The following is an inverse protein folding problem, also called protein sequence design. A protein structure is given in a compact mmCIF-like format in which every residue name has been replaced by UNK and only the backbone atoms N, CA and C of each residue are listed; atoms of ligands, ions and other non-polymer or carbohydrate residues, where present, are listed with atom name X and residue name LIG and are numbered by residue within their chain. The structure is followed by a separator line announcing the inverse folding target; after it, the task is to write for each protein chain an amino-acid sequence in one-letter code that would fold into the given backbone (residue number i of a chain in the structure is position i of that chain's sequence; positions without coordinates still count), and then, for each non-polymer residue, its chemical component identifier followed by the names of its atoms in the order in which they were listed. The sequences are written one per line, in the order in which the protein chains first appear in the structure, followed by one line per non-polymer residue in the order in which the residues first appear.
data_IF_522940293549
#
_entry.id   IF_522940293549
#
_cell.length_a   1.000
_cell.length_b   1.000
_cell.length_c   1.000
_cell.angle_alpha   90.00
_cell.angle_beta   90.00
_cell.angle_gamma   90.00
#
_symmetry.space_group_name_H-M   'P 1'
#
loop_
_entity.id
_entity.type
_entity.pdbx_description
1 polymer ?
#
# COMPACT_ATOMS: atom_id res chain seq x y z
N UNK A 1 15.91 -10.31 -10.24
CA UNK A 1 14.96 -11.24 -10.00
C UNK A 1 13.79 -10.43 -10.74
N UNK A 2 13.05 -12.00 -10.71
CA UNK A 2 11.88 -11.80 -11.70
C UNK A 2 10.58 -11.76 -10.86
N UNK A 3 10.04 -11.10 -11.43
CA UNK A 3 8.43 -10.86 -10.24
C UNK A 3 7.56 -9.96 -11.22
N UNK A 4 6.07 -10.04 -10.77
CA UNK A 4 5.11 -10.31 -11.83
C UNK A 4 4.09 -9.15 -11.09
N UNK A 5 3.53 -8.26 -11.80
CA UNK A 5 2.21 -7.23 -11.37
C UNK A 5 1.18 -6.93 -12.53
N UNK A 6 -0.05 -6.83 -12.09
CA UNK A 6 -0.97 -6.60 -12.73
C UNK A 6 -1.07 -5.13 -12.48
N UNK A 7 -1.29 -4.31 -13.54
CA UNK A 7 -1.76 -2.63 -13.84
C UNK A 7 -2.71 -2.25 -14.22
N UNK A 8 -3.15 -2.16 -13.64
CA UNK A 8 -4.82 -0.89 -13.80
C UNK A 8 -4.25 0.38 -14.54
N UNK A 9 -4.68 1.03 -15.82
CA UNK A 9 -4.48 2.30 -15.80
C UNK A 9 -2.94 3.13 -15.60
N UNK A 10 -2.10 2.14 -15.29
CA UNK A 10 -0.55 2.99 -14.78
C UNK A 10 0.19 2.48 -16.26
N UNK A 11 0.31 2.16 -16.65
CA UNK A 11 1.14 0.90 -17.67
C UNK A 11 0.64 1.54 -18.90
N UNK A 12 1.37 2.65 -19.33
CA UNK A 12 1.36 3.47 -20.54
C UNK A 12 2.51 2.97 -21.60
N UNK A 13 3.40 1.36 -21.59
CA UNK A 13 4.03 1.35 -22.30
C UNK A 13 5.96 1.94 -22.09
N UNK A 14 5.60 2.23 -20.71
CA UNK A 14 6.87 2.65 -20.14
C UNK A 14 8.08 1.93 -19.99
N UNK A 15 9.44 1.74 -19.86
CA UNK A 15 10.13 1.05 -19.65
C UNK A 15 10.04 0.41 -17.94
N UNK A 16 9.66 1.45 -17.23
CA UNK A 16 10.23 1.35 -15.63
C UNK A 16 8.72 0.93 -15.00
N UNK A 17 8.06 0.76 -14.09
CA UNK A 17 6.97 1.14 -13.00
C UNK A 17 7.71 2.17 -11.91
N UNK A 18 6.59 3.12 -11.78
CA UNK A 18 6.75 3.96 -11.07
C UNK A 18 5.96 3.97 -9.93
N UNK A 19 6.93 4.22 -8.44
CA UNK A 19 6.94 4.37 -6.87
C UNK A 19 6.24 5.19 -6.86
N UNK A 20 4.91 4.95 -5.89
CA UNK A 20 4.05 6.08 -5.84
C UNK A 20 3.66 6.56 -7.21
N UNK A 21 3.16 5.92 -8.05
CA UNK A 21 2.08 5.77 -9.53
C UNK A 21 0.97 6.91 -9.42
N UNK A 22 0.58 6.54 -7.86
CA UNK A 22 -1.35 7.13 -7.51
C UNK A 22 -0.99 8.62 -7.18
N UNK A 23 0.07 9.12 -7.06
CA UNK A 23 0.72 10.23 -5.48
C UNK A 23 -0.50 10.14 -4.32
N UNK A 24 -0.32 8.73 -4.52
CA UNK A 24 -1.17 8.78 -2.47
C UNK A 24 -0.32 9.08 -0.94
N UNK A 25 1.42 9.44 -1.81
CA UNK A 25 2.27 9.80 -0.21
C UNK A 25 1.46 11.14 0.36
N UNK A 26 0.80 11.97 -0.53
CA UNK A 26 0.68 13.61 -0.24
C UNK A 26 -0.82 13.32 0.48
N UNK A 27 -1.39 12.46 0.33
CA UNK A 27 -2.21 12.29 1.50
C UNK A 27 -2.37 12.03 2.78
N UNK A 28 -1.10 11.05 2.95
CA UNK A 28 -0.37 10.54 3.83
C UNK A 28 0.24 11.43 4.97
N UNK A 29 1.00 12.19 4.25
CA UNK A 29 2.23 13.22 4.58
C UNK A 29 1.62 14.59 5.40
N UNK A 30 0.68 14.58 5.71
CA UNK A 30 0.37 15.60 6.58
C UNK A 30 -0.02 14.52 8.07
N UNK A 31 -0.45 13.49 8.12
CA UNK A 31 -0.24 12.96 9.50
C UNK A 31 1.33 12.43 9.70
N UNK A 32 2.27 12.19 8.54
CA UNK A 32 3.26 11.76 9.14
C UNK A 32 3.91 12.95 10.12
N UNK A 33 4.10 14.41 9.34
CA UNK A 33 4.11 15.53 9.56
C UNK A 33 3.39 15.52 12.22
N UNK A 34 2.66 15.58 11.11
CA UNK A 34 2.20 15.51 13.05
C UNK A 34 2.56 14.41 13.82
N UNK A 35 2.67 13.29 13.75
CA UNK A 35 3.41 12.55 13.93
C UNK A 35 4.91 12.78 14.58
N UNK A 36 5.63 13.10 13.88
CA UNK A 36 6.95 14.05 14.33
C UNK A 36 6.90 15.01 15.46
N UNK A 37 5.20 15.80 15.45
CA UNK A 37 5.22 16.64 16.15
C UNK A 37 4.94 15.74 17.68
N UNK A 38 3.58 15.58 17.83
CA UNK A 38 3.28 14.53 18.55
C UNK A 38 2.19 13.80 18.43
N UNK A 39 1.31 12.71 18.89
CA UNK A 39 0.53 12.31 19.06
C UNK A 39 -0.51 13.10 18.93
N UNK A 40 -0.85 13.54 20.24
CA UNK A 40 -1.76 14.72 20.34
C UNK A 40 -1.76 15.48 19.26
N UNK A 41 -1.04 15.67 18.39
CA UNK A 41 -1.12 16.48 17.21
C UNK A 41 -1.82 15.66 15.97
N UNK A 42 -0.98 14.50 15.48
CA UNK A 42 -1.75 13.36 15.18
C UNK A 42 -3.19 12.79 15.28
N UNK A 43 -3.53 12.95 16.64
CA UNK A 43 -4.82 12.56 16.55
C UNK A 43 -5.80 14.10 16.41
N UNK A 44 -5.32 15.16 16.18
CA UNK A 44 -6.15 16.47 16.24
C UNK A 44 -6.56 16.17 14.42
N UNK A 45 -5.82 16.31 13.83
CA UNK A 45 -5.28 15.61 12.25
C UNK A 45 -6.28 14.69 11.96
N UNK A 46 -6.11 13.69 12.59
CA UNK A 46 -7.13 12.76 12.39
C UNK A 46 -8.76 12.99 12.41
N UNK A 47 -9.44 13.40 13.55
CA UNK A 47 -10.45 13.90 14.08
C UNK A 47 -10.88 15.37 12.68
N UNK A 48 -10.02 15.97 12.31
CA UNK A 48 -9.89 17.17 11.41
C UNK A 48 -10.28 16.44 10.13
N UNK A 49 -9.45 15.47 9.48
CA UNK A 49 -9.48 14.57 8.53
C UNK A 49 -11.10 13.69 8.45
N UNK A 50 -11.25 13.29 9.46
CA UNK A 50 -12.85 12.48 9.48
C UNK A 50 -13.48 13.38 9.54
N UNK A 51 -13.53 14.50 9.94
CA UNK A 51 -14.93 15.49 9.55
C UNK A 51 -14.36 15.77 8.14
N UNK A 52 -13.54 16.21 7.07
CA UNK A 52 -13.83 16.73 5.88
C UNK A 52 -14.04 15.61 5.15
N UNK A 53 -13.63 14.34 5.13
CA UNK A 53 -13.62 13.23 5.04
C UNK A 53 -15.71 12.72 4.38
N UNK A 54 -16.11 12.97 5.79
CA UNK A 54 -17.46 12.74 5.76
C UNK A 54 -18.25 14.03 5.02
N UNK A 55 -18.09 15.13 5.03
CA UNK A 55 -18.34 15.93 4.19
C UNK A 55 -17.83 16.15 3.23
N UNK A 56 -17.07 15.64 2.59
CA UNK A 56 -16.77 15.42 1.16
C UNK A 56 -17.42 14.10 0.43
N UNK A 57 -17.60 13.50 1.30
CA UNK A 57 -18.54 11.79 0.88
C UNK A 57 -20.07 12.82 0.95
N UNK A 58 -20.84 13.19 1.91
CA UNK A 58 -21.69 13.73 2.00
C UNK A 58 -22.14 14.38 0.77
N UNK A 59 -21.36 15.81 0.41
CA UNK A 59 -21.44 16.53 -0.67
C UNK A 59 -21.19 15.59 -2.19
N UNK A 60 -21.11 14.04 -2.33
CA UNK A 60 -20.56 12.94 -3.19
C UNK A 60 -19.41 13.73 -3.93
N UNK A 61 -18.60 14.48 -3.49
CA UNK A 61 -17.29 14.72 -3.91
C UNK A 61 -15.98 13.34 -3.96
N UNK A 62 -16.34 12.96 -2.67
CA UNK A 62 -15.78 11.48 -2.47
C UNK A 62 -16.80 10.53 -2.49
N UNK A 63 -16.02 8.81 -3.10
CA UNK A 63 -16.63 7.88 -2.75
C UNK A 63 -16.83 6.92 -1.32
N UNK A 64 -15.30 7.28 -0.55
CA UNK A 64 -15.12 6.83 0.36
C UNK A 64 -14.43 7.72 1.52
N UNK A 65 -14.57 7.44 2.95
CA UNK A 65 -14.18 8.47 3.70
C UNK A 65 -12.70 7.93 4.04
N UNK A 66 -11.25 8.03 3.07
CA UNK A 66 -10.13 7.25 3.31
C UNK A 66 -9.24 7.62 4.39
N UNK A 67 -9.91 8.46 5.04
CA UNK A 67 -8.81 9.21 5.92
C UNK A 67 -7.87 8.68 7.09
N UNK A 68 -9.05 6.84 7.30
CA UNK A 68 -8.43 5.74 8.20
C UNK A 68 -7.32 5.67 8.20
N UNK A 69 -7.62 4.74 6.45
CA UNK A 69 -6.34 4.14 5.94
C UNK A 69 -5.36 5.38 5.88
N UNK A 70 -5.35 6.50 5.02
CA UNK A 70 -4.62 7.06 5.18
C UNK A 70 -3.55 7.37 6.70
N UNK A 71 -4.24 7.77 7.75
CA UNK A 71 -3.34 7.53 9.20
C UNK A 71 -3.07 6.05 9.68
N UNK A 72 -3.74 5.24 9.00
CA UNK A 72 -3.10 3.76 9.08
C UNK A 72 -1.43 4.09 8.20
N UNK A 73 -1.61 4.12 7.48
CA UNK A 73 0.22 4.20 6.25
C UNK A 73 0.46 4.91 6.96
N UNK A 74 -0.12 5.93 7.43
CA UNK A 74 1.07 7.40 8.39
C UNK A 74 1.53 6.87 9.63
N UNK A 75 1.15 5.75 10.52
CA UNK A 75 1.54 5.45 11.26
C UNK A 75 2.64 4.34 11.31
N UNK A 76 2.31 3.28 9.94
CA UNK A 76 3.59 2.72 9.24
C UNK A 76 4.66 2.74 8.65
N UNK A 77 4.75 4.58 7.77
CA UNK A 77 5.51 5.14 7.16
C UNK A 77 6.29 6.08 8.35
N UNK A 78 5.48 5.88 9.34
CA UNK A 78 6.37 6.64 10.72
C UNK A 78 7.23 6.02 11.05
N UNK A 79 6.28 4.60 11.73
CA UNK A 79 7.77 3.77 12.23
C UNK A 79 8.70 3.14 11.42
N UNK A 80 8.45 3.11 10.40
CA UNK A 80 9.13 2.71 9.03
C UNK A 80 10.74 3.39 9.33
N UNK A 81 10.37 5.11 9.25
CA UNK A 81 11.49 6.18 8.34
C UNK A 81 12.25 6.25 10.50
N UNK A 82 11.45 5.74 11.51
CA UNK A 82 12.06 6.12 12.86
C UNK A 82 13.07 4.92 13.04
N UNK A 83 12.15 3.46 13.22
CA UNK A 83 12.76 2.36 13.78
C UNK A 83 13.46 1.17 12.95
N UNK A 84 13.03 1.09 11.36
CA UNK A 84 13.14 0.22 10.47
C UNK A 84 13.96 0.97 8.66
N UNK A 85 14.36 1.80 9.22
CA UNK A 85 14.68 2.89 7.87
C UNK A 85 15.70 2.10 6.80
N UNK A 86 16.99 1.44 7.35
CA UNK A 86 17.51 0.69 6.28
C UNK A 86 17.04 -0.22 5.87
N UNK A 87 16.45 -1.26 6.24
CA UNK A 87 16.20 -2.65 6.09
C UNK A 87 14.06 -3.06 6.11
N UNK A 88 13.63 -2.01 5.24
CA UNK A 88 12.31 -2.12 5.16
C UNK A 88 12.40 -1.46 3.76
N UNK A 89 11.18 -1.40 3.40
CA UNK A 89 10.64 -0.68 2.20
C UNK A 89 9.28 0.24 2.62
N UNK A 90 8.86 1.43 1.92
CA UNK A 90 8.02 1.77 2.40
C UNK A 90 6.64 1.25 1.28
N UNK A 91 5.44 1.36 2.61
CA UNK A 91 4.04 0.54 1.74
C UNK A 91 3.92 1.93 0.49
N UNK A 92 4.20 3.02 0.83
CA UNK A 92 3.46 4.74 0.23
C UNK A 92 4.40 4.40 -1.09
N UNK A 93 5.38 4.01 -1.15
CA UNK A 93 6.83 4.62 -1.88
C UNK A 93 7.30 3.49 -2.91
N UNK A 94 6.57 2.53 -3.23
CA UNK A 94 7.09 0.69 -3.99
C UNK A 94 6.31 0.83 -5.05
N UNK A 95 6.55 -0.43 -5.36
CA UNK A 95 5.72 -1.01 -6.58
C UNK A 95 5.26 -2.13 -5.89
N UNK A 96 3.96 -3.28 -5.76
CA UNK A 96 3.61 -3.98 -5.28
C UNK A 96 3.73 -5.23 -6.85
N UNK A 97 4.11 -6.43 -5.94
CA UNK A 97 4.45 -7.53 -7.02
C UNK A 97 3.85 -8.60 -6.40
N UNK A 98 3.74 -9.76 -7.39
CA UNK A 98 3.43 -10.84 -7.12
C UNK A 98 4.73 -11.68 -7.41
N UNK A 99 4.84 -13.40 -6.86
CA UNK A 99 5.85 -14.57 -6.64
C UNK A 99 5.91 -14.83 -8.33
N UNK A 100 5.00 -15.11 -8.62
CA UNK A 100 4.36 -16.02 -9.78
C UNK A 100 3.42 -15.26 -10.90
N UNK A 101 3.01 -16.14 -12.02
CA UNK A 101 2.41 -15.31 -13.44
C UNK A 101 1.16 -15.52 -12.53
N UNK A 102 0.69 -17.00 -12.08
CA UNK A 102 -0.34 -17.02 -11.74
C UNK A 102 -0.86 -16.21 -10.78
N UNK A 103 -0.35 -16.51 -9.74
CA UNK A 103 -0.76 -15.35 -8.55
C UNK A 103 -1.18 -13.78 -9.40
N UNK A 104 -0.44 -13.15 -10.58
CA UNK A 104 -0.61 -11.91 -10.64
C UNK A 104 -2.15 -12.00 -11.44
N UNK A 105 -2.09 -13.01 -12.08
CA UNK A 105 -3.57 -13.87 -12.72
C UNK A 105 -4.59 -13.23 -11.71
N UNK A 106 -4.71 -14.42 -10.92
CA UNK A 106 -5.57 -14.57 -9.73
C UNK A 106 -6.10 -13.10 -8.89
N UNK A 107 -4.97 -12.14 -8.76
CA UNK A 107 -5.25 -11.14 -7.94
C UNK A 107 -5.73 -10.09 -9.74
N UNK A 108 -5.50 -9.96 -10.88
CA UNK A 108 -5.99 -9.59 -11.53
C UNK A 108 -7.62 -9.90 -11.64
N UNK A 109 -7.92 -11.12 -11.49
CA UNK A 109 -9.30 -11.61 -11.82
C UNK A 109 -10.03 -10.83 -10.21
N UNK A 110 -9.19 -11.21 -9.56
CA UNK A 110 -10.47 -10.75 -8.12
C UNK A 110 -10.28 -9.38 -7.99
N UNK A 111 -9.28 -8.66 -8.21
CA UNK A 111 -9.27 -6.91 -7.50
C UNK A 111 -9.93 -6.61 -8.83
N UNK A 112 -10.34 -6.38 -10.13
CA UNK A 112 -10.23 -5.97 -11.46
C UNK A 112 -11.24 -6.37 -11.81
N UNK A 113 -11.29 -7.61 -12.26
CA UNK A 113 -11.91 -8.40 -13.66
C UNK A 113 -13.58 -8.66 -13.07
N UNK A 114 -13.38 -10.08 -12.22
CA UNK A 114 -14.70 -10.23 -11.74
C UNK A 114 -15.55 -9.15 -10.45
N UNK A 115 -15.06 -8.38 -10.30
CA UNK A 115 -15.79 -7.07 -9.38
C UNK A 115 -16.73 -6.30 -10.29
N UNK A 116 -16.19 -6.69 -11.53
CA UNK A 116 -16.51 -5.28 -12.50
C UNK A 116 -15.75 -4.25 -13.21
N UNK A 117 -14.81 -3.98 -12.28
CA UNK A 117 -14.42 -2.19 -12.25
C UNK A 117 -13.47 -2.16 -12.78
N UNK A 118 -13.31 -3.35 -14.06
CA UNK A 118 -12.03 -3.02 -15.15
C UNK A 118 -12.67 -4.09 -16.35
N UNK A 119 -12.33 -3.97 -17.70
CA UNK A 119 -12.37 -5.03 -19.05
C UNK A 119 -10.71 -5.40 -18.75
N UNK A 120 -10.89 -6.98 -19.21
CA UNK A 120 -9.28 -7.70 -19.60
C UNK A 120 -8.73 -6.70 -20.47
N UNK A 121 -8.96 -6.06 -21.33
CA UNK A 121 -8.43 -5.22 -21.94
C UNK A 121 -7.22 -3.74 -21.42
N UNK A 122 -8.17 -3.63 -20.33
CA UNK A 122 -7.46 -2.45 -19.14
C UNK A 122 -6.52 -2.72 -18.28
N UNK A 123 -6.69 -4.35 -18.06
CA UNK A 123 -5.36 -4.46 -17.06
C UNK A 123 -4.35 -5.23 -17.84
N UNK A 124 -3.46 -4.59 -17.33
CA UNK A 124 -1.85 -5.55 -17.79
C UNK A 124 -1.27 -6.72 -16.67
N UNK A 125 -1.06 -7.53 -17.14
CA UNK A 125 0.40 -8.19 -16.29
C UNK A 125 1.38 -7.85 -17.09
N UNK A 126 2.25 -7.99 -16.31
CA UNK A 126 3.98 -7.57 -16.44
C UNK A 126 4.91 -8.80 -15.67
N UNK A 127 6.15 -8.86 -16.79
CA UNK A 127 7.28 -9.50 -16.10
C UNK A 127 8.23 -8.25 -15.98
N UNK A 128 8.40 -8.44 -14.70
CA UNK A 128 9.42 -7.08 -14.25
C UNK A 128 10.79 -7.84 -13.39
N UNK A 129 11.81 -7.19 -13.89
CA UNK A 129 13.17 -8.02 -13.70
C UNK A 129 13.32 -6.44 -12.13
N UNK A 130 13.77 -6.78 -10.72
CA UNK A 130 14.18 -6.11 -9.60
C UNK A 130 15.13 -6.87 -9.11
N UNK A 131 15.67 -5.36 -8.56
CA UNK A 131 17.00 -5.85 -7.22
C UNK A 131 16.57 -6.38 -6.89
N UNK A 132 17.31 -7.68 -6.37
CA UNK A 132 17.02 -8.74 -5.23
C UNK A 132 16.69 -8.76 -4.16
N UNK A 133 17.91 -7.58 -3.50
CA UNK A 133 18.25 -6.97 -2.13
C UNK A 133 17.47 -5.85 -1.04
N UNK A 134 16.54 -5.87 -2.65
CA UNK A 134 15.75 -4.44 -1.97
C UNK A 134 13.80 -5.13 -2.07
N UNK A 135 13.86 -6.53 -2.19
CA UNK A 135 12.35 -6.83 -2.24
C UNK A 135 12.42 -7.65 -0.75
N UNK A 136 10.36 -6.88 -0.44
CA UNK A 136 10.38 -7.28 0.76
C UNK A 136 9.02 -8.27 0.86
N UNK A 137 9.22 -8.74 1.64
CA UNK A 137 7.83 -10.02 1.95
C UNK A 137 7.08 -9.61 2.84
N UNK A 138 6.03 -8.73 3.21
CA UNK A 138 5.49 -8.47 4.19
C UNK A 138 4.24 -9.39 4.74
N UNK A 139 3.57 -9.51 5.95
CA UNK A 139 2.20 -10.18 6.03
C UNK A 139 1.17 -9.03 5.75
N UNK A 140 0.36 -8.99 4.83
CA UNK A 140 -0.74 -8.15 4.73
C UNK A 140 -1.44 -8.25 5.75
N UNK A 141 -1.69 -9.38 6.23
CA UNK A 141 -3.01 -9.76 7.26
C UNK A 141 -2.91 -8.92 8.56
N UNK A 142 -1.33 -8.52 8.53
CA UNK A 142 -1.32 -7.24 9.55
C UNK A 142 -1.20 -6.55 9.67
N UNK A 143 -0.95 -5.84 8.56
CA UNK A 143 -1.75 -4.25 7.84
C UNK A 143 -3.61 -4.37 8.11
N UNK A 144 -4.08 -5.28 7.50
CA UNK A 144 -5.68 -5.50 7.57
C UNK A 144 -5.88 -6.16 8.88
N UNK A 145 -5.47 -6.59 10.26
CA UNK A 145 -5.74 -6.17 11.27
C UNK A 145 -5.61 -4.58 11.84
N UNK A 146 -4.89 -3.95 11.46
CA UNK A 146 -4.26 -2.44 11.76
C UNK A 146 -5.27 -1.47 11.68
N UNK A 147 -5.75 -2.12 10.61
CA UNK A 147 -7.03 -1.12 9.92
C UNK A 147 -8.35 -1.21 10.62
N UNK A 148 -8.00 -2.52 11.04
CA UNK A 148 -9.46 -2.89 11.99
C UNK A 148 -9.46 -2.18 13.13
N UNK A 149 -8.63 -2.43 13.91
CA UNK A 149 -8.20 -1.91 15.18
C UNK A 149 -7.90 -0.55 15.14
N UNK A 150 -7.99 0.45 14.01
CA UNK A 150 -7.75 1.76 14.13
C UNK A 150 -9.46 2.08 13.59
N UNK A 151 -10.11 1.06 13.33
CA UNK A 151 -11.65 1.88 13.81
C UNK A 151 -11.98 1.91 14.93
N UNK A 152 -11.82 1.01 15.97
CA UNK A 152 -11.68 1.45 17.62
C UNK A 152 -11.43 2.90 17.60
N UNK A 153 -10.41 3.76 17.25
CA UNK A 153 -9.19 4.21 17.22
C UNK A 153 -8.18 4.39 18.53
N UNK A 154 -7.90 3.03 18.33
CA UNK A 154 -7.05 2.35 18.80
C UNK A 154 -5.29 2.54 18.58
N UNK A 155 -4.99 3.51 18.37
CA UNK A 155 -3.46 4.10 17.60
C UNK A 155 -2.68 3.46 17.68
N UNK A 156 -2.53 2.80 19.37
CA UNK A 156 -1.07 2.15 20.27
C UNK A 156 -0.99 0.41 19.48
N UNK A 157 -2.48 0.15 19.35
CA UNK A 157 -2.43 -0.95 18.90
C UNK A 157 -2.15 -0.99 17.52
N UNK A 158 -2.36 0.08 16.35
CA UNK A 158 -1.67 0.52 15.53
C UNK A 158 -0.02 0.53 15.33
N UNK A 159 0.07 1.19 16.04
CA UNK A 159 2.08 1.16 15.98
C UNK A 159 2.29 -0.37 16.50
N UNK A 160 1.62 -0.81 17.18
CA UNK A 160 2.35 -2.36 17.51
C UNK A 160 2.52 -3.27 16.13
N UNK A 161 1.56 -3.05 15.72
CA UNK A 161 1.06 -3.82 14.68
C UNK A 161 2.13 -3.29 13.10
N UNK A 162 2.26 -2.41 13.13
CA UNK A 162 3.40 -1.42 12.45
C UNK A 162 4.81 -2.39 12.73
N UNK A 163 5.24 -2.11 13.65
CA UNK A 163 5.92 -2.30 14.45
C UNK A 163 6.25 -4.17 13.88
N UNK A 164 5.30 -4.67 14.52
CA UNK A 164 5.68 -6.57 13.86
C UNK A 164 5.40 -6.39 12.24
N UNK A 165 5.06 -5.90 11.58
CA UNK A 165 5.01 -5.80 9.93
C UNK A 165 6.55 -5.72 9.31
N UNK A 166 7.01 -4.42 9.95
CA UNK A 166 8.48 -4.00 9.58
C UNK A 166 9.65 -5.01 10.28
N UNK A 167 9.63 -5.51 11.18
CA UNK A 167 9.95 -6.75 12.01
C UNK A 167 10.01 -8.38 10.76
N UNK A 168 9.19 -8.28 10.15
CA UNK A 168 8.65 -9.68 9.36
C UNK A 168 7.97 -10.63 9.89
N UNK A 169 6.91 -10.25 11.31
CA UNK A 169 5.83 -11.14 11.99
C UNK A 169 5.36 -11.52 10.91
N UNK A 170 4.50 -12.93 11.44
CA UNK A 170 3.37 -13.57 10.39
C UNK A 170 2.25 -13.74 11.17
N UNK A 171 1.33 -14.17 10.72
CA UNK A 171 0.42 -14.47 11.28
C UNK A 171 0.02 -15.98 10.92
N UNK A 172 -0.68 -16.81 11.51
CA UNK A 172 -1.09 -18.04 11.21
C UNK A 172 -1.31 -18.29 10.10
N UNK A 173 -2.36 -17.40 9.35
CA UNK A 173 -2.90 -17.52 7.28
C UNK A 173 -2.59 -16.17 7.18
N UNK A 174 -0.46 -16.16 6.64
CA UNK A 174 -0.56 -15.12 6.19
C UNK A 174 -0.52 -15.36 4.86
N UNK A 175 -1.03 -13.55 4.67
CA UNK A 175 -1.22 -13.17 3.51
C UNK A 175 0.04 -12.32 2.95
N UNK A 176 0.98 -13.33 2.19
CA UNK A 176 2.85 -12.41 1.42
C UNK A 176 1.87 -11.11 0.59
N UNK A 177 2.01 -9.74 0.99
CA UNK A 177 2.65 -9.36 -0.04
C UNK A 177 4.04 -8.86 -0.67
N UNK A 178 4.21 -8.78 -1.65
CA UNK A 178 5.84 -8.32 -2.44
C UNK A 178 5.96 -7.17 -2.63
N UNK A 179 6.69 -6.22 -2.08
CA UNK A 179 6.91 -4.90 -2.29
C UNK A 179 8.17 -4.60 -2.13
N UNK A 180 8.91 -3.99 -3.31
CA UNK A 180 10.28 -3.19 -4.41
C UNK A 180 10.22 -1.88 -4.49
N UNK A 181 11.49 -1.04 -3.63
CA UNK A 181 11.61 -0.11 -3.77
C UNK A 181 12.44 0.54 -5.21
N UNK A 182 13.60 -0.63 -5.45
CA UNK A 182 14.29 -0.36 -6.52
C UNK A 182 13.98 0.01 -8.09
N UNK A 183 14.90 0.35 -8.23
CA UNK A 183 15.03 0.25 -9.78
C UNK A 183 14.31 -1.16 -10.35
N UNK A 184 13.37 -1.00 -11.40
CA UNK A 184 12.86 -2.14 -11.88
C UNK A 184 13.02 -1.83 -13.48
N UNK A 185 12.71 -2.76 -14.46
CA UNK A 185 12.37 -2.75 -15.69
C UNK A 185 11.10 -4.04 -15.88
N UNK A 186 10.37 -3.21 -17.10
CA UNK A 186 9.54 -3.95 -17.15
C UNK A 186 9.83 -4.82 -18.64
N UNK A 187 9.90 -5.74 -18.55
CA UNK A 187 10.41 -7.00 -19.54
C UNK A 187 9.46 -7.51 -20.81
N UNK A 188 8.41 -7.82 -20.43
CA UNK A 188 7.39 -8.26 -21.19
C UNK A 188 5.72 -7.68 -20.97
N UNK A 189 5.02 -7.35 -21.67
CA UNK A 189 3.27 -8.01 -21.44
C UNK A 189 3.23 -8.93 -21.31
N UNK A 190 2.15 -9.56 -20.33
CA UNK A 190 2.09 -11.29 -20.61
C UNK A 190 0.14 -11.44 -21.11
N UNK A 191 0.26 -11.98 -21.85
CA UNK A 191 -0.65 -12.65 -22.37
C UNK A 191 -1.39 -13.37 -21.45
N UNK A 192 -3.09 -13.83 -21.08
CA UNK A 192 -4.09 -14.69 -20.60
C UNK A 192 -5.34 -13.76 -20.86
#
# INVERSE_FOLDING_TARGET
MKLYHYSVDSYNGDKSLKNDFAGHYRFVEPFILALRENISVFKATYYASMYFSRELCDLKLRKHENFRKDAVEAIFEYVRQTEFAEHSCSRLNCVYYCDSKQEAIQYALDDCINCGDFTKEQVKLLEVEVQENRIFRYDQNIYNRAINVMKENDFEGVFALARAYFKFERTEESLIEILCDSQNTVLQIIDY
#
